data_IF_203222356022
#
_entry.id   IF_203222356022
#
_cell.length_a   1.000
_cell.length_b   1.000
_cell.length_c   1.000
_cell.angle_alpha   90.00
_cell.angle_beta   90.00
_cell.angle_gamma   90.00
#
_symmetry.space_group_name_H-M   'P 1'
#
loop_
_entity.id
_entity.type
_entity.pdbx_description
1 polymer ?
#
# COMPACT_ATOMS: atom_id res chain seq x y z
N UNK A 1 -18.78 14.99 7.08
CA UNK A 1 -18.24 14.82 8.88
C UNK A 1 -16.62 15.72 7.98
N UNK A 2 -16.76 17.01 8.71
CA UNK A 2 -15.30 17.86 8.96
C UNK A 2 -14.47 17.43 10.03
N UNK A 3 -12.99 16.88 9.66
CA UNK A 3 -12.05 16.82 10.90
C UNK A 3 -11.28 18.32 10.83
N UNK A 4 -11.31 18.53 11.70
CA UNK A 4 -10.31 19.72 12.58
C UNK A 4 -9.34 19.34 13.53
N UNK A 5 -8.47 20.60 13.43
CA UNK A 5 -7.17 20.37 14.49
C UNK A 5 -7.71 21.35 15.90
N UNK A 6 -7.13 21.24 16.51
CA UNK A 6 -7.45 22.50 18.00
C UNK A 6 -7.59 23.64 17.91
N UNK A 7 -6.94 23.97 16.58
CA UNK A 7 -6.93 24.82 16.32
C UNK A 7 -8.38 25.71 15.29
N UNK A 8 -9.08 24.45 14.98
CA UNK A 8 -10.34 24.50 14.46
C UNK A 8 -9.85 25.10 12.11
N UNK A 9 -8.58 24.50 12.36
CA UNK A 9 -8.19 24.13 10.91
C UNK A 9 -8.40 23.04 10.32
N UNK A 10 -9.05 22.80 8.93
CA UNK A 10 -9.70 21.75 7.96
C UNK A 10 -7.84 20.81 8.43
N UNK A 11 -8.73 19.19 8.48
CA UNK A 11 -7.63 18.67 8.54
C UNK A 11 -7.61 18.51 7.14
N UNK A 12 -6.77 17.84 6.58
CA UNK A 12 -7.09 17.57 5.10
C UNK A 12 -7.34 15.91 5.22
N UNK A 13 -8.27 15.30 4.32
CA UNK A 13 -8.81 13.72 4.25
C UNK A 13 -8.61 13.85 2.69
N UNK A 14 -8.06 12.71 2.16
CA UNK A 14 -7.84 11.79 0.98
C UNK A 14 -8.00 10.50 1.11
N UNK A 15 -8.50 10.39 -0.09
CA UNK A 15 -9.26 8.57 -0.36
C UNK A 15 -8.75 7.63 -1.32
N UNK A 16 -7.95 7.07 -1.59
CA UNK A 16 -7.18 6.15 -2.37
C UNK A 16 -7.80 5.36 -2.88
N UNK A 17 -8.14 4.00 -3.91
CA UNK A 17 -9.32 3.62 -4.29
C UNK A 17 -9.88 3.43 -5.61
N UNK A 18 -10.74 2.15 -5.71
CA UNK A 18 -11.59 2.35 -6.88
C UNK A 18 -13.29 2.11 -6.69
N UNK A 19 -13.97 2.26 -7.56
CA UNK A 19 -15.19 1.78 -7.13
C UNK A 19 -15.82 0.68 -7.02
N UNK A 20 -15.03 0.02 -7.78
CA UNK A 20 -15.75 -1.59 -7.75
C UNK A 20 -15.03 -2.81 -6.56
N UNK A 21 -15.00 -2.50 -5.69
CA UNK A 21 -13.57 -3.33 -5.23
C UNK A 21 -13.49 -2.28 -3.52
N UNK A 22 -13.18 -3.85 -2.69
CA UNK A 22 -12.33 -2.52 -1.57
C UNK A 22 -10.91 -3.05 -1.60
N UNK A 23 -11.19 -1.22 -1.04
CA UNK A 23 -9.60 -0.86 -0.87
C UNK A 23 -9.01 -1.06 0.81
N UNK A 24 -7.89 -1.88 0.90
CA UNK A 24 -7.41 -1.36 2.20
C UNK A 24 -5.89 -0.76 3.03
N UNK A 25 -5.99 -0.05 3.98
CA UNK A 25 -4.94 0.75 4.02
C UNK A 25 -4.21 0.17 5.17
N UNK A 26 -3.23 -0.76 5.59
CA UNK A 26 -2.33 -1.03 6.50
C UNK A 26 -1.36 -0.75 6.79
N UNK A 27 -0.41 -0.23 6.29
CA UNK A 27 0.96 0.42 7.07
C UNK A 27 1.02 1.71 6.36
N UNK A 28 2.00 2.49 7.03
CA UNK A 28 2.55 3.90 6.20
C UNK A 28 3.90 4.15 6.38
N UNK A 29 4.58 5.01 5.80
CA UNK A 29 5.98 5.14 6.09
C UNK A 29 6.01 6.39 5.78
N UNK A 30 6.54 7.52 6.40
CA UNK A 30 6.73 8.71 5.31
C UNK A 30 8.65 8.47 4.68
N UNK A 31 9.07 8.90 3.66
CA UNK A 31 10.20 8.59 2.99
C UNK A 31 10.98 9.61 2.99
N UNK A 32 12.33 9.50 2.53
CA UNK A 32 13.10 10.53 3.17
C UNK A 32 13.22 12.21 2.31
N UNK A 33 12.25 12.55 1.10
CA UNK A 33 11.95 13.25 0.99
C UNK A 33 10.86 13.96 1.29
N UNK A 34 9.71 12.99 1.86
CA UNK A 34 8.38 13.34 2.74
C UNK A 34 7.26 13.09 2.39
N UNK A 35 7.53 12.21 1.36
CA UNK A 35 6.49 11.50 0.18
C UNK A 35 5.95 10.40 1.63
N UNK A 36 4.81 10.15 1.65
CA UNK A 36 4.15 8.83 1.92
C UNK A 36 4.29 7.49 1.08
N UNK A 37 4.51 6.41 1.81
CA UNK A 37 4.74 5.38 1.53
C UNK A 37 3.61 4.28 2.02
N UNK A 38 2.39 3.34 1.36
CA UNK A 38 1.21 3.18 1.92
C UNK A 38 0.93 1.99 1.52
N UNK A 39 1.37 1.33 2.20
CA UNK A 39 0.75 -0.79 1.40
C UNK A 39 -0.51 -1.07 2.38
N UNK A 40 -1.15 -2.18 1.91
CA UNK A 40 -2.31 -3.09 2.13
C UNK A 40 -3.11 -3.71 1.12
N UNK A 41 -4.30 -3.78 0.75
CA UNK A 41 -4.60 -4.80 -0.44
C UNK A 41 -5.72 -4.41 -1.38
N UNK A 42 -6.16 -4.38 -2.45
CA UNK A 42 -6.98 -4.17 -3.32
C UNK A 42 -7.66 -5.47 -4.03
N UNK A 43 -9.23 -5.15 -3.86
CA UNK A 43 -9.72 -6.17 -4.94
C UNK A 43 -9.10 -6.28 -5.98
N UNK A 44 -8.48 -7.17 -6.63
CA UNK A 44 -8.39 -7.31 -8.15
C UNK A 44 -9.36 -7.26 -9.06
N UNK A 45 -9.19 -6.58 -10.11
CA UNK A 45 -10.13 -5.85 -11.18
C UNK A 45 -10.91 -7.20 -11.55
N UNK A 46 -10.36 -7.92 -11.77
CA UNK A 46 -10.36 -9.43 -12.91
C UNK A 46 -10.66 -10.56 -11.81
N UNK A 47 -10.41 -11.00 -10.45
CA UNK A 47 -11.06 -11.81 -9.46
C UNK A 47 -11.79 -11.26 -8.27
N UNK A 48 -12.11 -12.52 -7.61
CA UNK A 48 -12.54 -11.90 -6.21
C UNK A 48 -11.35 -12.48 -5.30
N UNK A 49 -10.37 -12.12 -5.53
CA UNK A 49 -9.03 -12.03 -5.19
C UNK A 49 -8.47 -10.64 -4.44
N UNK A 50 -7.45 -10.43 -3.42
CA UNK A 50 -7.36 -9.45 -3.27
C UNK A 50 -5.60 -9.28 -3.44
N UNK A 51 -5.12 -8.38 -4.28
CA UNK A 51 -3.64 -8.02 -4.87
C UNK A 51 -3.25 -7.25 -3.41
N UNK A 52 -2.17 -7.56 -2.85
CA UNK A 52 -1.26 -6.45 -2.45
C UNK A 52 -1.15 -5.14 -3.28
N UNK A 53 -1.02 -4.22 -2.46
CA UNK A 53 -1.27 -2.67 -2.78
C UNK A 53 0.27 -1.75 -2.43
N UNK A 54 0.58 -1.07 -3.14
CA UNK A 54 1.33 -0.14 -2.89
C UNK A 54 1.20 1.10 -3.09
N UNK A 55 0.97 1.93 -2.21
CA UNK A 55 0.72 3.46 -2.98
C UNK A 55 1.92 4.84 -2.09
N UNK A 56 2.05 4.90 -3.26
CA UNK A 56 3.46 6.35 -3.25
C UNK A 56 2.19 7.92 -3.03
N UNK A 57 2.57 8.30 -2.15
CA UNK A 57 2.00 9.57 -2.13
C UNK A 57 2.73 10.86 -1.90
N UNK A 58 2.26 11.87 -2.71
CA UNK A 58 3.25 13.11 -2.22
C UNK A 58 3.12 13.90 -1.35
N UNK A 59 4.54 14.66 -0.50
CA UNK A 59 3.97 15.57 0.63
C UNK A 59 2.57 16.47 0.56
N UNK A 60 2.58 16.56 -0.93
CA UNK A 60 1.22 17.13 -1.24
C UNK A 60 -0.35 16.31 -1.32
N UNK A 61 -0.02 14.92 -0.86
CA UNK A 61 -0.81 14.45 -1.18
C UNK A 61 -1.65 14.00 -2.88
N UNK A 62 -0.87 14.11 -3.70
CA UNK A 62 -1.17 13.35 -4.98
C UNK A 62 -0.63 12.24 -5.27
N UNK A 63 -1.38 11.66 -5.82
CA UNK A 63 -0.48 10.23 -6.07
C UNK A 63 0.69 10.04 -6.78
N UNK A 64 1.58 9.70 -6.47
CA UNK A 64 2.95 9.53 -7.55
C UNK A 64 3.17 8.65 -8.38
N UNK A 65 2.95 7.45 -7.80
CA UNK A 65 2.34 6.22 -8.26
C UNK A 65 1.93 4.84 -7.47
N UNK A 66 1.03 4.30 -8.15
CA UNK A 66 0.61 2.84 -7.17
C UNK A 66 0.80 1.05 -7.87
N UNK A 67 0.81 0.60 -7.00
CA UNK A 67 1.16 -0.78 -7.93
C UNK A 67 0.63 -2.27 -7.00
N UNK A 68 0.14 -2.99 -7.69
CA UNK A 68 -0.85 -4.11 -7.91
C UNK A 68 0.27 -5.27 -7.57
N UNK A 69 0.15 -6.03 -6.60
CA UNK A 69 1.13 -7.44 -6.67
C UNK A 69 0.29 -8.34 -6.07
N UNK A 70 -0.27 -9.44 -7.04
CA UNK A 70 -0.75 -10.82 -7.02
C UNK A 70 -1.09 -11.45 -8.16
N UNK A 71 -1.61 -12.62 -8.00
CA UNK A 71 -1.93 -13.58 -8.96
C UNK A 71 -3.79 -13.95 -9.14
N UNK A 72 -3.83 -14.94 -9.87
CA UNK A 72 -5.32 -15.02 -10.08
C UNK A 72 -5.58 -16.11 -9.18
N UNK A 73 -4.71 -16.37 -8.28
CA UNK A 73 -4.94 -17.85 -7.72
C UNK A 73 -5.13 -17.67 -6.19
N UNK A 74 -4.34 -16.16 -5.24
CA UNK A 74 -5.09 -16.66 -3.90
C UNK A 74 -4.94 -15.12 -3.78
N UNK A 75 -4.99 -14.56 -2.14
CA UNK A 75 -5.28 -13.37 -1.84
C UNK A 75 -3.20 -12.99 -1.16
N UNK A 76 -3.07 -11.57 -1.42
CA UNK A 76 -2.05 -11.03 -1.18
C UNK A 76 -2.62 -10.00 -0.08
N UNK A 77 -1.92 -9.67 1.11
CA UNK A 77 -1.51 -8.51 1.48
C UNK A 77 0.07 -7.82 1.97
N UNK A 78 0.03 -6.75 2.18
CA UNK A 78 0.86 -6.19 2.86
C UNK A 78 0.78 -5.45 4.27
N UNK A 79 1.16 -5.63 5.05
CA UNK A 79 0.99 -5.35 6.29
C UNK A 79 1.37 -4.69 7.07
N UNK A 80 2.86 -4.43 6.63
CA UNK A 80 4.24 -3.53 7.27
C UNK A 80 5.35 -3.02 6.44
N UNK A 81 5.80 -1.76 6.62
CA UNK A 81 6.86 -1.34 5.53
C UNK A 81 7.87 -0.78 6.69
N UNK A 82 8.83 -0.80 5.98
CA UNK A 82 10.60 -0.39 6.63
C UNK A 82 11.50 0.24 6.11
N UNK A 83 11.55 1.38 6.09
CA UNK A 83 12.62 2.49 5.49
C UNK A 83 13.88 1.90 6.04
N UNK A 84 14.87 1.40 4.85
CA UNK A 84 16.07 0.63 5.24
C UNK A 84 17.51 2.06 4.97
N UNK A 85 18.30 1.88 5.77
CA UNK A 85 20.03 2.71 5.73
C UNK A 85 20.14 2.91 4.03
N UNK A 86 19.52 2.15 3.32
CA UNK A 86 20.09 2.02 2.00
C UNK A 86 19.34 3.12 0.98
N UNK A 87 18.11 3.78 1.78
CA UNK A 87 16.54 4.23 1.29
C UNK A 87 15.67 3.72 0.42
N UNK A 88 16.09 1.57 0.05
CA UNK A 88 14.86 1.89 0.30
C UNK A 88 14.19 1.15 1.14
N UNK A 89 13.18 0.47 0.74
CA UNK A 89 11.78 -0.23 1.42
C UNK A 89 11.38 -1.47 1.66
N UNK A 90 11.82 -1.52 2.76
CA UNK A 90 11.08 -3.41 2.70
C UNK A 90 9.97 -3.27 3.25
N UNK A 91 8.92 -4.33 2.62
CA UNK A 91 7.77 -4.25 2.76
C UNK A 91 7.12 -6.08 3.12
N UNK A 92 6.68 -6.41 4.18
CA UNK A 92 6.56 -7.98 4.82
C UNK A 92 4.83 -7.75 4.40
N UNK A 93 4.52 -8.93 4.69
CA UNK A 93 2.98 -9.36 4.35
C UNK A 93 2.70 -10.85 4.24
N UNK A 94 1.42 -11.00 3.59
CA UNK A 94 1.00 -12.54 3.45
C UNK A 94 0.82 -12.78 2.00
N UNK A 95 0.94 -14.12 1.21
CA UNK A 95 0.16 -14.63 0.55
C UNK A 95 -0.63 -16.50 0.74
N UNK A 96 -2.03 -16.32 -0.36
CA UNK A 96 -2.31 -17.37 -0.23
C UNK A 96 -2.04 -18.25 -1.30
N UNK A 97 -1.58 -17.92 -1.88
CA UNK A 97 -1.23 -18.49 -3.79
C UNK A 97 0.17 -19.27 -3.22
N UNK A 98 0.79 -18.89 -2.60
CA UNK A 98 2.81 -19.66 -2.75
C UNK A 98 2.64 -20.62 -2.52
N UNK A 99 1.76 -22.44 -2.75
CA UNK A 99 1.98 -23.81 -1.97
C UNK A 99 0.97 -24.76 -2.05
N UNK A 100 1.38 -25.87 -0.90
CA UNK A 100 0.38 -26.44 -0.63
C UNK A 100 0.21 -26.29 0.35
N UNK A 101 -0.23 -25.15 0.83
CA UNK A 101 -0.20 -24.44 2.54
C UNK A 101 -1.37 -23.53 2.81
N UNK A 102 -1.32 -22.58 4.00
CA UNK A 102 -2.30 -21.47 4.28
C UNK A 102 -1.87 -20.19 4.12
N UNK A 103 -1.35 -19.46 5.02
CA UNK A 103 -0.80 -17.91 4.29
C UNK A 103 0.58 -18.69 4.45
N UNK A 104 1.44 -17.90 3.68
CA UNK A 104 2.95 -17.86 3.02
C UNK A 104 3.35 -16.24 3.76
N UNK A 105 4.68 -16.37 3.88
CA UNK A 105 5.04 -14.67 4.48
C UNK A 105 5.39 -14.23 2.83
N UNK A 106 5.14 -13.28 2.47
CA UNK A 106 5.71 -12.25 1.33
C UNK A 106 6.78 -11.30 1.70
N UNK A 107 7.89 -10.68 1.71
CA UNK A 107 8.91 -9.97 1.99
C UNK A 107 8.87 -9.32 0.26
N UNK A 108 9.22 -7.76 -0.07
CA UNK A 108 9.44 -7.23 -1.05
C UNK A 108 10.47 -6.09 -0.50
N UNK A 109 11.42 -5.58 -1.67
CA UNK A 109 12.31 -4.55 -1.49
C UNK A 109 11.96 -3.90 -2.74
N UNK A 110 11.53 -2.78 -1.97
CA UNK A 110 11.22 -1.42 -3.22
C UNK A 110 12.12 -0.45 -3.46
N UNK A 111 12.57 -0.14 -4.47
CA UNK A 111 13.19 1.24 -4.82
C UNK A 111 11.80 2.45 -4.61
N UNK A 112 12.17 3.41 -4.02
CA UNK A 112 10.73 3.86 -3.85
C UNK A 112 11.17 4.70 -5.41
N UNK A 113 12.52 5.25 -5.88
CA UNK A 113 12.59 6.32 -7.17
C UNK A 113 12.20 5.35 -8.19
N UNK A 114 11.84 4.08 -8.10
CA UNK A 114 11.00 2.92 -9.38
C UNK A 114 9.73 4.36 -9.67
N UNK A 115 9.66 4.24 -10.70
CA UNK A 115 9.08 4.59 -12.02
C UNK A 115 8.25 3.54 -12.63
N UNK A 116 7.37 3.06 -12.93
CA UNK A 116 6.30 1.73 -13.75
C UNK A 116 6.93 2.72 -15.18
#
# INVERSE_FOLDING_TARGET
MSWFNPAGSRLRLSSFGDSRSFDYGEGLIELDNGDLLVCGAKTATSTTHNDAWLLRVSSSGRIVWDASLGDSTGNEWMTTLCQLTSGKVAVAGHTLAAGAGKHDILLLLVDPNWQP
#
